data_IF_772562630814
#
_entry.id   IF_772562630814
#
_cell.length_a   1.000
_cell.length_b   1.000
_cell.length_c   1.000
_cell.angle_alpha   90.00
_cell.angle_beta   90.00
_cell.angle_gamma   90.00
#
_symmetry.space_group_name_H-M   'P 1'
#
loop_
_entity.id
_entity.type
_entity.pdbx_description
1 polymer ?
#
# COMPACT_ATOMS: atom_id res chain seq x y z
N UNK A 1 -17.71 41.38 -14.21
CA UNK A 1 -17.47 40.82 -12.95
C UNK A 1 -17.66 39.23 -13.04
N UNK A 2 -16.41 38.50 -13.02
CA UNK A 2 -16.40 36.86 -13.34
C UNK A 2 -15.39 36.38 -12.78
N UNK A 3 -15.37 36.79 -11.33
CA UNK A 3 -14.77 36.15 -10.46
C UNK A 3 -15.00 34.86 -9.92
N UNK A 4 -13.87 34.11 -9.86
CA UNK A 4 -14.30 33.10 -9.51
C UNK A 4 -14.81 31.94 -8.77
N UNK A 5 -14.59 30.66 -9.86
CA UNK A 5 -15.70 29.74 -9.05
C UNK A 5 -14.58 28.45 -9.87
N UNK A 6 -13.61 28.75 -10.00
CA UNK A 6 -12.72 27.63 -10.52
C UNK A 6 -11.26 27.08 -9.38
N UNK A 7 -11.62 28.58 -8.19
CA UNK A 7 -10.44 27.59 -6.74
C UNK A 7 -11.25 26.83 -6.23
N UNK A 8 -12.64 26.76 -5.77
CA UNK A 8 -12.87 25.39 -4.60
C UNK A 8 -12.78 24.12 -5.41
N UNK A 9 -12.56 23.76 -6.68
CA UNK A 9 -12.40 22.38 -7.54
C UNK A 9 -11.32 21.86 -7.04
N UNK A 10 -10.03 22.95 -7.37
CA UNK A 10 -8.92 22.43 -7.14
C UNK A 10 -8.34 22.10 -6.22
N UNK A 11 -8.92 22.55 -4.64
CA UNK A 11 -8.73 22.40 -3.42
C UNK A 11 -9.05 21.10 -3.08
N UNK A 12 -10.46 20.59 -3.22
CA UNK A 12 -10.75 19.35 -2.71
C UNK A 12 -10.33 18.06 -3.62
N UNK A 13 -9.30 18.26 -4.12
CA UNK A 13 -8.93 17.12 -4.58
C UNK A 13 -7.13 16.85 -3.72
N UNK A 14 -6.76 17.75 -3.55
CA UNK A 14 -5.53 17.71 -2.35
C UNK A 14 -5.81 16.91 -1.18
N UNK A 15 -7.31 17.15 -0.57
CA UNK A 15 -7.22 16.38 0.35
C UNK A 15 -7.51 14.95 0.42
N UNK A 16 -7.81 14.29 -0.68
CA UNK A 16 -7.55 12.56 -0.67
C UNK A 16 -6.04 12.10 -0.81
N UNK A 17 -5.18 12.01 0.53
CA UNK A 17 -4.49 11.34 0.40
C UNK A 17 -4.61 10.22 0.18
N UNK A 18 -4.18 8.69 -0.44
CA UNK A 18 -4.26 7.58 -0.24
C UNK A 18 -3.73 6.90 0.83
N UNK A 19 -4.70 6.63 1.86
CA UNK A 19 -4.12 6.31 3.16
C UNK A 19 -3.26 5.15 2.33
N UNK A 20 -1.88 5.01 3.26
CA UNK A 20 -1.20 3.79 3.29
C UNK A 20 -2.17 2.65 3.72
N UNK A 21 -3.31 2.38 2.78
CA UNK A 21 -4.36 1.19 2.81
C UNK A 21 -3.62 -0.40 3.40
N UNK A 22 -3.96 -0.98 4.07
CA UNK A 22 -3.21 -2.28 4.22
C UNK A 22 -3.54 -3.30 3.07
N UNK A 23 -2.37 -3.27 1.89
CA UNK A 23 -2.80 -3.45 0.74
C UNK A 23 -2.75 -5.46 1.17
N UNK A 24 -3.38 -6.26 0.20
CA UNK A 24 -3.46 -7.82 0.10
C UNK A 24 -1.32 -7.90 -0.44
N UNK A 25 -1.18 -9.15 0.20
CA UNK A 25 0.05 -9.42 -1.23
C UNK A 25 0.10 -10.99 -0.90
N UNK A 26 0.19 -11.46 -2.14
CA UNK A 26 0.30 -12.90 -2.71
C UNK A 26 1.67 -13.59 -2.89
N UNK A 27 1.34 -14.34 -2.00
CA UNK A 27 2.70 -15.56 -2.10
C UNK A 27 2.44 -16.65 -3.47
N UNK A 28 3.44 -16.68 -4.21
CA UNK A 28 3.28 -16.71 -5.64
C UNK A 28 3.45 -18.54 -5.46
N UNK A 29 3.94 -19.09 -4.23
CA UNK A 29 4.40 -20.37 -4.53
C UNK A 29 3.10 -21.24 -3.72
N UNK A 30 2.22 -20.41 -2.97
CA UNK A 30 1.08 -21.29 -2.32
C UNK A 30 -0.19 -20.20 -2.67
N UNK A 31 -0.09 -19.11 -3.22
CA UNK A 31 -1.00 -18.60 -3.86
C UNK A 31 -1.96 -17.97 -2.34
N UNK A 32 -0.94 -17.96 -1.01
CA UNK A 32 -1.74 -17.56 0.25
C UNK A 32 -1.37 -16.23 0.26
N UNK A 33 -2.93 -15.21 0.88
CA UNK A 33 -2.98 -13.95 0.69
C UNK A 33 -2.64 -13.56 1.96
N UNK A 34 -1.79 -12.20 2.28
CA UNK A 34 -1.26 -11.78 3.27
C UNK A 34 -2.25 -10.32 3.29
N UNK A 35 -3.13 -9.79 4.42
CA UNK A 35 -2.96 -8.14 4.53
C UNK A 35 -2.23 -7.78 5.21
N UNK A 36 -1.51 -6.53 4.62
CA UNK A 36 -1.22 -5.75 5.70
C UNK A 36 -0.32 -4.31 5.53
N UNK A 37 -0.46 -3.40 5.82
CA UNK A 37 0.61 -2.15 5.56
C UNK A 37 2.14 -2.45 5.20
N UNK A 38 2.77 -2.08 3.68
CA UNK A 38 4.05 -2.44 3.42
C UNK A 38 4.78 -1.18 4.79
N UNK A 39 5.86 -1.76 5.41
CA UNK A 39 6.70 -0.91 6.70
C UNK A 39 7.86 -0.72 5.50
N UNK A 40 8.97 -1.50 5.08
CA UNK A 40 10.23 -1.38 4.69
C UNK A 40 10.39 -2.78 3.72
N UNK A 41 11.30 -2.21 3.32
CA UNK A 41 11.86 -3.39 2.22
C UNK A 41 13.59 -3.40 2.79
N UNK A 42 13.74 -4.50 3.22
CA UNK A 42 15.03 -5.50 4.00
C UNK A 42 15.47 -6.37 3.73
N UNK A 43 16.70 -5.99 2.53
CA UNK A 43 17.70 -6.72 1.99
C UNK A 43 16.30 -7.53 0.98
N UNK A 44 16.24 -8.66 0.25
CA UNK A 44 15.31 -8.98 -0.55
C UNK A 44 14.32 -9.56 0.11
N UNK A 45 13.33 -8.83 1.05
CA UNK A 45 12.43 -9.11 1.81
C UNK A 45 11.63 -7.87 2.19
N UNK A 46 10.56 -7.71 1.92
CA UNK A 46 9.53 -6.85 2.39
C UNK A 46 8.81 -7.29 3.85
N UNK A 47 8.84 -6.20 4.72
CA UNK A 47 7.96 -6.18 6.05
C UNK A 47 6.79 -5.65 5.89
N UNK A 48 5.70 -6.57 6.47
CA UNK A 48 4.47 -6.25 6.33
C UNK A 48 4.02 -6.24 7.69
N UNK A 49 2.99 -4.96 7.71
CA UNK A 49 2.61 -4.80 9.34
C UNK A 49 0.98 -5.30 8.68
N UNK A 50 0.66 -6.53 9.60
CA UNK A 50 -0.43 -6.61 9.80
C UNK A 50 -1.60 -6.12 10.78
N UNK A 51 -3.26 -5.79 10.25
CA UNK A 51 -3.76 -5.15 11.27
C UNK A 51 -4.21 -5.29 12.68
N UNK A 52 -3.23 -7.28 13.01
CA UNK A 52 -3.42 -7.22 14.56
C UNK A 52 -1.85 -6.58 14.91
N UNK A 53 -1.08 -5.74 14.60
CA UNK A 53 0.24 -5.45 15.00
C UNK A 53 1.48 -6.11 14.78
N UNK A 54 1.21 -7.46 14.02
CA UNK A 54 2.35 -7.97 14.07
C UNK A 54 3.24 -8.28 12.52
N UNK A 55 4.35 -7.51 12.58
CA UNK A 55 5.18 -7.44 11.32
C UNK A 55 5.60 -8.79 10.89
N UNK A 56 5.09 -9.09 9.58
CA UNK A 56 5.57 -10.01 9.00
C UNK A 56 6.69 -9.79 7.49
N UNK A 57 7.70 -10.65 7.83
CA UNK A 57 8.90 -10.04 7.03
C UNK A 57 8.92 -11.69 5.72
N UNK A 58 8.47 -11.28 4.36
CA UNK A 58 7.89 -11.71 3.27
C UNK A 58 8.91 -11.75 2.01
N UNK A 59 9.91 -12.94 1.41
CA UNK A 59 10.86 -12.66 0.57
C UNK A 59 10.40 -12.69 -0.65
N UNK A 60 10.76 -11.02 -1.02
CA UNK A 60 10.52 -10.96 -2.82
C UNK A 60 10.49 -11.87 -3.68
N UNK A 61 11.12 -13.27 -3.50
CA UNK A 61 10.96 -14.23 -4.40
C UNK A 61 10.17 -14.98 -4.36
N UNK A 62 9.46 -14.82 -3.14
CA UNK A 62 8.31 -15.60 -3.12
C UNK A 62 6.69 -14.79 -3.29
N UNK A 63 6.43 -13.95 -3.17
CA UNK A 63 5.75 -12.81 -3.90
C UNK A 63 5.45 -12.81 -5.25
N UNK A 64 4.36 -12.78 -5.65
CA UNK A 64 3.72 -12.48 -6.82
C UNK A 64 4.72 -11.46 -7.77
N UNK A 65 4.62 -11.36 -9.33
CA UNK A 65 5.65 -10.28 -10.09
C UNK A 65 4.86 -8.94 -9.90
N UNK A 66 3.67 -8.73 -9.30
CA UNK A 66 3.00 -7.52 -9.22
C UNK A 66 2.85 -7.29 -7.62
N UNK A 67 3.61 -8.10 -7.32
CA UNK A 67 4.01 -8.15 -5.92
C UNK A 67 5.30 -7.88 -5.41
N UNK A 68 6.01 -7.66 -6.17
CA UNK A 68 7.68 -7.84 -6.00
C UNK A 68 7.55 -6.18 -6.33
#
# INVERSE_FOLDING_TARGET
>A
MKTLILLPVVLVCLLVSPGLEARTWTEAASGRTVEGEFRRLSGDSVEVLRTNGTLLKLPLSKLSEADQ
#
